data_IF_860754304094
#
_entry.id   IF_860754304094
#
_cell.length_a   1.000
_cell.length_b   1.000
_cell.length_c   1.000
_cell.angle_alpha   90.00
_cell.angle_beta   90.00
_cell.angle_gamma   90.00
#
_symmetry.space_group_name_H-M   'P 1'
#
loop_
_entity.id
_entity.type
_entity.pdbx_description
1 polymer ?
#
# COMPACT_ATOMS: atom_id res chain seq x y z
N UNK A 1 0.67 10.69 -9.14
CA UNK A 1 0.28 11.84 -8.67
C UNK A 1 -0.84 12.82 -9.47
N UNK A 2 -1.59 12.60 -9.18
CA UNK A 2 -2.81 13.90 -9.37
C UNK A 2 -2.30 14.81 -9.71
N UNK A 3 -3.16 15.88 -10.85
CA UNK A 3 -2.63 16.83 -11.59
C UNK A 3 -2.74 18.17 -10.49
N UNK A 4 -3.83 17.78 -9.85
CA UNK A 4 -3.86 19.18 -8.74
C UNK A 4 -3.84 18.80 -7.22
N UNK A 5 -2.81 17.55 -7.30
CA UNK A 5 -2.38 17.44 -5.64
C UNK A 5 -3.31 16.60 -4.68
N UNK A 6 -4.80 16.52 -5.11
CA UNK A 6 -5.36 15.71 -4.07
C UNK A 6 -5.36 14.35 -4.15
N UNK A 7 -5.38 14.06 -2.69
CA UNK A 7 -5.40 12.61 -2.75
C UNK A 7 -6.40 11.36 -3.65
N UNK A 8 -5.88 10.43 -4.46
CA UNK A 8 -6.75 9.98 -5.13
C UNK A 8 -6.87 8.27 -3.92
N UNK A 9 -8.42 7.98 -4.10
CA UNK A 9 -8.78 6.59 -3.17
C UNK A 9 -9.15 5.81 -4.36
N UNK A 10 -9.06 4.51 -4.29
CA UNK A 10 -9.46 3.53 -4.95
C UNK A 10 -9.43 2.02 -4.24
N UNK A 11 -10.20 0.83 -4.80
CA UNK A 11 -10.57 -0.30 -4.02
C UNK A 11 -9.36 -0.72 -3.86
N UNK A 12 -9.29 -1.28 -2.60
CA UNK A 12 -8.26 -2.34 -1.93
C UNK A 12 -8.38 -3.51 -2.42
N UNK A 13 -8.78 -4.04 -3.59
CA UNK A 13 -9.01 -5.46 -4.44
C UNK A 13 -7.64 -5.18 -5.71
N UNK A 14 -7.25 -4.21 -5.58
CA UNK A 14 -5.88 -3.83 -6.52
C UNK A 14 -4.61 -4.82 -6.29
N UNK A 15 -3.56 -4.88 -7.09
CA UNK A 15 -2.90 -5.95 -6.70
C UNK A 15 -1.54 -4.87 -6.77
N UNK A 16 -1.84 -3.54 -6.95
CA UNK A 16 -0.56 -2.66 -7.21
C UNK A 16 -0.01 -2.96 -5.65
N UNK A 17 1.48 -2.98 -5.47
CA UNK A 17 2.32 -2.75 -4.31
C UNK A 17 2.47 -1.32 -4.30
N UNK A 18 2.58 -1.34 -2.46
CA UNK A 18 2.84 -0.10 -1.98
C UNK A 18 4.52 0.80 -3.44
N UNK A 19 4.34 1.75 -3.70
CA UNK A 19 4.85 2.47 -4.49
C UNK A 19 5.22 1.87 -6.07
N UNK A 20 4.41 0.93 -6.25
CA UNK A 20 3.71 0.68 -7.49
C UNK A 20 2.73 2.13 -8.37
N UNK A 21 2.71 2.47 -9.67
CA UNK A 21 2.03 3.02 -10.26
C UNK A 21 0.78 2.90 -10.43
N UNK A 22 -0.11 3.61 -10.27
CA UNK A 22 -1.84 3.30 -10.88
C UNK A 22 -2.55 4.06 -11.68
N UNK A 23 -2.62 3.68 -13.14
CA UNK A 23 -3.86 4.59 -13.97
C UNK A 23 -5.10 4.52 -13.55
N UNK A 24 -5.62 5.41 -12.83
CA UNK A 24 -7.02 5.62 -12.16
C UNK A 24 -8.09 6.52 -13.28
N UNK A 25 -8.99 6.19 -13.63
CA UNK A 25 -9.84 7.09 -13.88
C UNK A 25 -10.94 7.48 -12.98
N UNK A 26 -11.10 8.53 -12.45
CA UNK A 26 -11.69 9.24 -11.71
C UNK A 26 -13.27 9.15 -11.59
N UNK A 27 -14.28 8.66 -10.92
CA UNK A 27 -15.37 8.70 -10.48
C UNK A 27 -16.13 9.81 -9.79
N UNK A 28 -15.29 9.98 -8.67
CA UNK A 28 -16.24 11.58 -7.89
C UNK A 28 -15.17 12.28 -7.53
N UNK A 29 -15.60 13.75 -6.70
CA UNK A 29 -14.40 14.53 -6.80
C UNK A 29 -15.06 15.25 -5.45
N UNK A 30 -14.28 15.26 -4.48
CA UNK A 30 -14.78 16.07 -3.34
C UNK A 30 -13.54 16.95 -2.75
N UNK A 31 -14.19 18.32 -2.12
CA UNK A 31 -13.31 19.17 -2.20
C UNK A 31 -11.42 19.00 -1.69
N UNK A 32 -11.46 17.82 -1.07
CA UNK A 32 -9.92 17.43 -0.46
C UNK A 32 -9.34 16.00 -1.21
N UNK A 33 -9.81 15.09 -1.64
CA UNK A 33 -9.54 14.29 -2.48
C UNK A 33 -10.35 13.51 -3.33
N UNK A 34 -10.46 13.01 -4.09
CA UNK A 34 -10.65 12.25 -5.14
C UNK A 34 -10.78 10.75 -5.09
N UNK A 35 -12.26 10.35 -5.97
CA UNK A 35 -12.33 8.65 -5.82
C UNK A 35 -12.01 8.01 -7.27
N UNK A 36 -11.24 7.30 -7.67
CA UNK A 36 -11.23 6.67 -8.72
C UNK A 36 -11.50 4.89 -8.65
N UNK A 37 -11.01 4.75 -10.04
CA UNK A 37 -11.00 3.33 -10.28
C UNK A 37 -10.09 2.62 -11.43
N UNK A 38 -8.93 1.79 -10.49
CA UNK A 38 -8.26 1.64 -11.15
C UNK A 38 -8.42 0.77 -12.51
N UNK A 39 -7.58 1.07 -13.65
CA UNK A 39 -7.54 0.66 -14.90
C UNK A 39 -6.61 -0.27 -15.26
N UNK A 40 -5.15 0.16 -14.55
CA UNK A 40 -3.81 -0.85 -14.86
C UNK A 40 -2.85 -0.19 -13.64
N UNK A 41 -1.98 -1.05 -13.71
CA UNK A 41 -0.59 -0.59 -12.72
C UNK A 41 0.65 -0.75 -13.24
N UNK A 42 1.51 -0.21 -12.94
CA UNK A 42 3.38 -0.42 -13.64
C UNK A 42 3.97 -0.48 -12.48
N UNK A 43 4.16 -1.74 -12.00
CA UNK A 43 5.57 -2.13 -11.54
C UNK A 43 6.74 -1.31 -11.42
N UNK A 44 7.10 -1.19 -10.08
CA UNK A 44 8.12 0.09 -9.92
C UNK A 44 9.46 -0.70 -8.88
N UNK A 45 10.51 0.12 -9.28
CA UNK A 45 11.59 -0.64 -8.12
C UNK A 45 11.50 0.19 -6.73
N UNK A 46 10.31 0.89 -6.46
CA UNK A 46 9.93 1.24 -4.96
C UNK A 46 8.64 0.38 -4.73
N UNK A 47 7.83 -0.22 -5.56
CA UNK A 47 7.08 -1.32 -5.32
C UNK A 47 8.21 -2.68 -4.77
N UNK A 48 9.08 -3.28 -5.56
CA UNK A 48 10.01 -4.15 -5.27
C UNK A 48 10.50 -4.22 -3.95
N UNK A 49 11.35 -2.71 -3.61
CA UNK A 49 11.87 -2.21 -2.63
C UNK A 49 11.11 -2.32 -1.50
N UNK A 50 9.69 -2.26 -1.25
CA UNK A 50 8.68 -2.69 -0.39
C UNK A 50 8.03 -3.73 -0.01
N UNK A 51 8.12 -4.67 -1.19
CA UNK A 51 7.86 -6.29 -0.88
C UNK A 51 9.09 -6.71 -0.11
N UNK A 52 10.47 -6.19 -0.97
CA UNK A 52 11.51 -6.91 -0.22
C UNK A 52 11.91 -6.97 1.40
N UNK A 53 10.65 -5.51 1.51
CA UNK A 53 11.47 -5.07 3.06
C UNK A 53 10.24 -5.94 3.63
N UNK A 54 9.00 -5.90 3.26
CA UNK A 54 8.00 -6.91 4.17
C UNK A 54 8.51 -8.02 4.28
N UNK A 55 9.15 -8.74 2.57
CA UNK A 55 9.34 -10.34 3.42
C UNK A 55 10.65 -10.60 4.06
N UNK A 56 11.71 -9.49 4.21
CA UNK A 56 12.56 -9.51 5.16
C UNK A 56 11.98 -9.45 6.84
N UNK A 57 10.74 -8.89 6.91
CA UNK A 57 10.18 -8.34 8.07
C UNK A 57 9.54 -9.65 8.54
N UNK A 58 9.37 -10.56 7.79
CA UNK A 58 9.21 -12.13 8.30
C UNK A 58 10.06 -12.48 9.57
N UNK A 59 9.87 -12.39 10.79
CA UNK A 59 9.90 -12.95 11.80
C UNK A 59 11.09 -14.24 11.82
N UNK A 60 12.34 -13.31 11.45
CA UNK A 60 13.97 -14.08 11.56
C UNK A 60 13.76 -14.54 13.44
N UNK A 61 13.92 -15.70 13.14
CA UNK A 61 14.41 -16.14 14.44
C UNK A 61 15.85 -15.52 15.02
N UNK A 62 15.11 -14.27 15.21
CA UNK A 62 16.42 -12.86 16.67
C UNK A 62 16.32 -13.73 18.06
N UNK A 63 17.44 -13.60 18.75
CA UNK A 63 17.39 -13.67 20.16
C UNK A 63 16.23 -12.73 20.53
N UNK A 64 16.00 -13.24 21.47
CA UNK A 64 14.14 -12.38 21.83
C UNK A 64 14.63 -11.59 23.26
N UNK A 65 14.40 -10.09 23.33
CA UNK A 65 14.55 -9.91 24.42
C UNK A 65 14.20 -9.50 25.81
N UNK A 66 13.35 -11.09 25.84
CA UNK A 66 12.45 -11.24 26.96
C UNK A 66 11.64 -10.11 27.30
N UNK A 67 10.84 -9.50 26.25
CA UNK A 67 9.93 -8.20 26.06
C UNK A 67 8.74 -9.28 25.70
N UNK A 68 7.69 -8.83 26.63
CA UNK A 68 6.36 -9.77 26.94
C UNK A 68 5.59 -8.76 25.26
N UNK A 69 5.14 -9.82 24.43
CA UNK A 69 4.68 -9.82 22.92
C UNK A 69 2.91 -9.77 23.25
N UNK A 70 2.78 -8.98 22.16
CA UNK A 70 1.35 -8.42 22.39
C UNK A 70 0.54 -9.47 20.98
N UNK A 71 -0.09 -10.52 22.12
CA UNK A 71 -0.85 -11.45 20.76
C UNK A 71 -1.97 -10.29 20.00
N UNK A 72 -1.82 -10.49 18.49
CA UNK A 72 -2.81 -10.17 17.65
C UNK A 72 -4.38 -11.12 18.09
N UNK A 73 -5.28 -9.98 18.60
CA UNK A 73 -6.65 -10.46 18.77
C UNK A 73 -7.39 -10.95 17.18
N UNK A 74 -7.80 -12.10 17.26
CA UNK A 74 -8.51 -12.58 16.41
C UNK A 74 -9.70 -12.36 16.15
N UNK A 75 -10.07 -11.13 15.09
CA UNK A 75 -11.65 -10.71 14.85
C UNK A 75 -11.61 -11.47 13.43
#
# INVERSE_FOLDING_TARGET
RSEDFRLVHFDNSSLARPGDFVDVEITDASAHYLIGRELAHIKTRGGDAHTRRTEESSPTPGVMLGIPSVLKAQV
#
